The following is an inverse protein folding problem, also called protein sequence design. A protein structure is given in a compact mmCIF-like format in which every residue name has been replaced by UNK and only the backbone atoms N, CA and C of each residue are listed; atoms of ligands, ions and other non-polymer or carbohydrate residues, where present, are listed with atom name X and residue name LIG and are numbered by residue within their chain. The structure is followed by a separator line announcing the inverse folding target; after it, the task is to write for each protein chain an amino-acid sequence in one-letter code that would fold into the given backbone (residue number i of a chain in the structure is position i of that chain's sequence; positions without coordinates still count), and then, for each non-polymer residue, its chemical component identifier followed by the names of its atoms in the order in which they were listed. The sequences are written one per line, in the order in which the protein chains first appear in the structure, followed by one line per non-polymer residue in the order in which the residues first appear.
data_IF_939931503063
#
_entry.id   IF_939931503063
#
_cell.length_a   1.000
_cell.length_b   1.000
_cell.length_c   1.000
_cell.angle_alpha   90.00
_cell.angle_beta   90.00
_cell.angle_gamma   90.00
#
_symmetry.space_group_name_H-M   'P 1'
#
loop_
_entity.id
_entity.type
_entity.pdbx_description
1 polymer ?
#
# COMPACT_ATOMS: atom_id res chain seq x y z
N UNK A 1 5.98 -15.34 20.28
CA UNK A 1 7.20 -15.01 20.57
C UNK A 1 8.00 -16.01 21.73
N UNK A 2 7.48 -16.86 22.95
CA UNK A 2 7.70 -17.73 23.64
C UNK A 2 9.01 -16.50 24.69
N UNK A 3 8.75 -15.38 25.15
CA UNK A 3 9.46 -14.50 25.78
C UNK A 3 8.82 -14.27 27.12
N UNK A 4 9.67 -14.27 28.63
CA UNK A 4 8.79 -13.93 29.54
C UNK A 4 8.68 -11.94 29.20
N UNK A 5 7.63 -11.68 30.17
CA UNK A 5 7.43 -9.78 30.21
C UNK A 5 8.26 -9.17 30.77
N UNK A 6 9.27 -9.53 30.93
CA UNK A 6 10.45 -9.17 31.80
C UNK A 6 11.37 -8.95 30.95
N UNK A 7 11.67 -9.93 30.03
CA UNK A 7 12.43 -9.87 28.90
C UNK A 7 12.15 -8.61 28.08
N UNK A 8 10.90 -8.45 27.52
CA UNK A 8 10.30 -7.70 26.54
C UNK A 8 10.89 -6.38 27.27
N UNK A 9 10.26 -6.13 28.53
CA UNK A 9 10.98 -4.98 28.81
C UNK A 9 12.11 -3.88 29.10
N UNK A 10 12.84 -5.00 29.16
CA UNK A 10 14.57 -5.46 29.27
C UNK A 10 14.83 -4.75 27.76
N UNK A 11 13.92 -5.14 26.95
CA UNK A 11 14.47 -4.86 25.62
C UNK A 11 13.96 -3.60 25.14
N UNK A 12 12.59 -3.57 25.19
CA UNK A 12 11.84 -2.38 24.66
C UNK A 12 11.30 -1.63 25.20
N UNK A 13 12.06 -1.54 26.12
CA UNK A 13 11.20 -0.44 27.87
C UNK A 13 9.73 -0.73 28.09
N UNK A 14 9.03 -0.27 27.16
CA UNK A 14 7.50 0.15 27.43
C UNK A 14 6.71 -0.61 25.79
N UNK A 15 5.34 -0.89 25.97
CA UNK A 15 4.17 -1.39 24.89
C UNK A 15 5.06 0.12 23.70
N UNK A 16 4.74 1.35 24.14
CA UNK A 16 4.48 2.48 23.70
C UNK A 16 5.97 2.34 22.38
N UNK A 17 7.35 2.04 23.13
CA UNK A 17 8.61 2.23 22.57
C UNK A 17 8.33 0.85 21.71
N UNK A 18 7.66 0.12 22.21
CA UNK A 18 7.58 -1.41 21.03
C UNK A 18 6.81 -1.06 19.93
N UNK A 19 5.82 0.08 20.00
CA UNK A 19 5.24 -0.21 18.98
C UNK A 19 5.66 1.10 17.78
N UNK A 20 6.36 1.71 18.62
CA UNK A 20 7.27 2.38 17.48
C UNK A 20 8.40 2.08 16.81
N UNK A 21 8.94 1.04 17.59
CA UNK A 21 9.96 0.26 17.03
C UNK A 21 9.37 -1.04 16.08
N UNK A 22 7.94 -1.49 16.02
CA UNK A 22 7.14 -2.14 15.17
C UNK A 22 6.89 -1.15 13.99
N UNK A 23 6.81 -0.01 14.00
CA UNK A 23 6.07 1.32 12.95
C UNK A 23 8.12 1.60 12.33
N UNK A 24 8.63 1.86 12.51
CA UNK A 24 10.06 2.10 12.06
C UNK A 24 10.48 0.55 11.18
N UNK A 25 10.48 -0.25 11.75
CA UNK A 25 10.55 -1.74 10.72
C UNK A 25 9.52 -1.97 9.70
N UNK A 26 8.33 -1.17 9.95
CA UNK A 26 7.19 -1.19 9.14
C UNK A 26 7.61 -0.70 7.88
N UNK A 27 8.11 0.76 7.86
CA UNK A 27 8.36 1.75 7.09
C UNK A 27 9.34 1.10 6.26
N UNK A 28 10.30 0.44 6.51
CA UNK A 28 11.77 0.34 5.91
C UNK A 28 11.40 -1.03 5.25
N UNK A 29 10.38 -1.79 5.63
CA UNK A 29 9.85 -3.63 5.28
C UNK A 29 9.21 -3.06 4.01
N UNK A 30 8.43 -1.52 3.52
CA UNK A 30 7.67 -1.19 2.70
C UNK A 30 8.17 -0.77 1.53
N UNK A 31 9.30 0.20 2.44
CA UNK A 31 10.24 0.77 1.53
C UNK A 31 11.14 -0.48 0.96
N UNK A 32 11.44 -1.29 1.05
CA UNK A 32 12.44 -2.54 0.92
C UNK A 32 11.49 -3.36 -0.43
N UNK A 33 10.19 -3.47 0.19
CA UNK A 33 9.45 -4.33 -0.67
C UNK A 33 9.31 -3.88 -2.16
N UNK A 34 8.50 -2.36 -1.78
CA UNK A 34 8.38 -1.50 -2.99
C UNK A 34 9.95 -1.33 -4.21
N UNK A 35 10.89 -1.66 -3.41
CA UNK A 35 12.21 -1.47 -4.40
C UNK A 35 12.74 -2.75 -4.71
N UNK A 36 12.05 -4.09 -4.35
CA UNK A 36 12.20 -4.96 -5.00
C UNK A 36 11.05 -5.57 -6.16
N UNK A 37 9.79 -4.69 -6.17
CA UNK A 37 9.16 -5.05 -7.64
C UNK A 37 9.91 -4.43 -8.49
N UNK A 38 10.04 -5.30 -9.67
CA UNK A 38 10.90 -5.40 -11.02
C UNK A 38 9.82 -3.90 -11.48
N UNK A 39 10.88 -3.13 -12.29
CA UNK A 39 10.38 -2.18 -12.72
C UNK A 39 10.10 -2.63 -14.75
N UNK A 40 8.99 -2.47 -14.88
CA UNK A 40 8.23 -2.85 -16.34
C UNK A 40 8.38 -1.52 -17.18
N UNK A 41 8.01 -1.18 -18.01
CA UNK A 41 8.22 -0.24 -19.52
C UNK A 41 6.86 0.34 -19.54
N UNK A 42 6.55 1.65 -20.12
CA UNK A 42 5.92 2.26 -19.98
C UNK A 42 4.27 2.15 -19.74
N UNK A 43 3.07 2.49 -19.76
CA UNK A 43 1.86 1.99 -18.94
C UNK A 43 2.11 0.49 -18.37
N UNK A 44 2.21 -0.14 -19.22
CA UNK A 44 2.17 -1.74 -19.06
C UNK A 44 2.64 -1.58 -17.70
N UNK A 45 4.16 -1.21 -17.69
CA UNK A 45 4.99 -1.77 -16.31
C UNK A 45 4.22 -0.97 -15.52
N UNK A 46 3.70 0.27 -15.30
CA UNK A 46 3.07 0.87 -14.26
C UNK A 46 2.06 -0.24 -13.85
N UNK A 47 0.91 -0.74 -14.48
CA UNK A 47 0.12 -1.58 -14.80
C UNK A 47 0.37 -2.89 -13.60
N UNK A 48 1.30 -3.38 -14.03
CA UNK A 48 2.27 -4.81 -13.44
C UNK A 48 2.93 -4.61 -11.67
N UNK A 49 3.47 -3.08 -11.67
CA UNK A 49 3.51 -2.87 -10.48
C UNK A 49 2.05 -2.37 -9.58
N UNK A 50 1.47 -1.96 -10.03
CA UNK A 50 -0.15 -1.85 -8.89
C UNK A 50 -0.60 -2.83 -8.97
N UNK A 51 -0.81 -3.88 -10.18
CA UNK A 51 -1.08 -5.16 -9.77
C UNK A 51 -0.46 -5.92 -8.19
N UNK A 52 0.33 -5.54 -8.23
CA UNK A 52 1.39 -6.57 -7.24
C UNK A 52 1.10 -5.58 -5.89
N UNK A 53 1.46 -4.69 -6.28
CA UNK A 53 0.92 -3.69 -4.80
C UNK A 53 -0.59 -4.03 -4.41
N UNK A 54 -1.08 -3.78 -4.79
CA UNK A 54 -2.61 -4.10 -4.87
C UNK A 54 -2.94 -5.55 -4.00
N UNK A 55 -2.62 -6.22 -4.36
CA UNK A 55 -2.52 -7.80 -4.21
C UNK A 55 -1.72 -7.76 -2.89
N UNK A 56 -0.77 -7.45 -2.75
CA UNK A 56 0.10 -7.29 -1.53
C UNK A 56 -0.64 -7.20 0.12
N UNK A 57 -2.04 -6.60 0.08
CA UNK A 57 -2.80 -6.09 1.13
C UNK A 57 -3.76 -7.85 1.36
N UNK A 58 -3.72 -8.09 2.88
CA UNK A 58 -3.59 -9.74 2.58
C UNK A 58 -5.38 -9.29 3.31
N UNK A 59 -6.20 -9.42 2.94
CA UNK A 59 -6.89 -9.78 3.51
C UNK A 59 -7.89 -10.39 4.24
N UNK A 60 -7.32 -12.16 3.89
CA UNK A 60 -7.90 -13.61 4.97
C UNK A 60 -7.71 -13.21 6.69
N UNK A 61 -7.41 -12.29 6.79
CA UNK A 61 -7.43 -12.23 8.28
C UNK A 61 -8.12 -10.44 8.24
N UNK A 62 -8.94 -10.66 9.45
CA UNK A 62 -9.60 -9.14 9.99
C UNK A 62 -9.05 -7.92 9.71
N UNK A 63 -9.19 -7.47 8.28
CA UNK A 63 -8.47 -6.66 7.73
C UNK A 63 -8.71 -5.19 8.08
N UNK A 64 -10.04 -4.77 9.15
CA UNK A 64 -11.00 -3.92 9.39
C UNK A 64 -9.84 -3.09 10.74
N UNK A 65 -8.81 -4.21 10.92
CA UNK A 65 -8.08 -3.74 12.28
C UNK A 65 -6.77 -2.89 11.75
N UNK A 66 -6.80 -2.64 10.30
CA UNK A 66 -5.95 -1.58 9.41
C UNK A 66 -6.57 -0.13 10.11
N UNK A 67 -8.01 0.23 9.88
CA UNK A 67 -8.46 1.33 10.13
C UNK A 67 -8.27 1.86 11.46
N UNK A 68 -8.55 0.45 12.65
CA UNK A 68 -8.33 1.31 13.98
C UNK A 68 -6.82 1.56 14.46
N UNK A 69 -6.08 0.52 13.63
CA UNK A 69 -4.55 1.22 13.64
C UNK A 69 -3.98 2.17 12.95
N UNK A 70 -4.37 2.82 12.01
CA UNK A 70 -4.54 4.05 11.61
C UNK A 70 -4.92 4.94 11.64
N UNK A 71 -6.02 5.00 12.62
CA UNK A 71 -6.77 5.80 13.79
C UNK A 71 -6.12 6.18 14.60
N UNK A 72 -5.47 5.16 15.58
CA UNK A 72 -4.44 4.98 16.62
C UNK A 72 -3.04 5.45 16.54
N UNK A 73 -2.20 5.35 15.26
CA UNK A 73 -1.10 6.22 14.76
C UNK A 73 -1.13 7.76 14.80
N UNK A 74 -2.46 8.09 14.36
CA UNK A 74 -2.49 9.32 13.70
C UNK A 74 -2.56 10.19 16.13
N UNK A 75 -3.26 9.45 16.76
CA UNK A 75 -3.32 10.04 17.98
C UNK A 75 -2.20 10.47 19.05
N UNK A 76 -1.32 9.56 18.34
CA UNK A 76 0.67 9.65 18.79
C UNK A 76 1.42 9.97 17.98
N UNK A 77 1.78 11.38 18.45
CA UNK A 77 2.65 11.73 16.66
C UNK A 77 3.87 11.78 17.11
N UNK A 78 4.58 10.93 17.63
CA UNK A 78 5.99 9.60 17.20
C UNK A 78 5.10 8.61 16.02
N UNK A 79 4.14 7.87 16.18
CA UNK A 79 3.34 6.89 14.98
C UNK A 79 2.97 7.56 13.69
N UNK A 80 2.45 8.98 14.51
CA UNK A 80 2.37 9.39 13.53
C UNK A 80 3.12 10.17 12.45
N UNK A 81 4.46 10.61 12.62
CA UNK A 81 5.74 10.46 11.72
C UNK A 81 5.64 9.68 11.13
N UNK A 82 5.44 8.40 11.77
CA UNK A 82 5.68 7.22 10.64
C UNK A 82 5.02 6.63 10.31
N UNK A 83 3.69 6.84 9.79
CA UNK A 83 2.60 6.80 9.10
C UNK A 83 2.81 7.44 8.12
N UNK A 84 2.82 8.14 7.93
CA UNK A 84 3.32 9.88 6.97
C UNK A 84 4.06 9.65 6.50
N UNK A 85 5.38 9.08 6.91
CA UNK A 85 6.80 8.60 6.03
C UNK A 85 6.21 6.92 5.19
N UNK A 86 5.78 6.02 5.60
CA UNK A 86 5.07 5.18 5.25
C UNK A 86 4.36 5.19 3.98
N UNK A 87 3.55 6.09 3.93
CA UNK A 87 2.47 7.17 2.94
C UNK A 87 3.29 7.32 1.36
N UNK A 88 4.25 8.40 2.24
CA UNK A 88 4.88 8.87 0.82
C UNK A 88 5.93 7.58 0.39
N UNK A 89 6.39 6.94 0.92
CA UNK A 89 7.27 5.92 0.90
C UNK A 89 6.09 4.82 -0.53
N UNK A 90 5.26 4.60 -0.18
CA UNK A 90 4.05 4.05 -1.35
C UNK A 90 4.17 5.34 -2.38
N UNK A 91 3.55 6.12 -2.11
CA UNK A 91 2.99 7.74 -3.11
C UNK A 91 4.53 7.89 -4.63
N UNK A 92 5.93 7.77 -3.65
CA UNK A 92 7.54 7.74 -3.91
C UNK A 92 7.45 6.35 -5.16
N UNK A 93 7.10 5.04 -4.52
CA UNK A 93 6.89 3.80 -5.26
C UNK A 93 6.75 3.98 -6.59
N UNK A 94 5.07 4.45 -6.47
CA UNK A 94 4.35 4.56 -7.56
C UNK A 94 4.76 5.75 -9.12
N UNK A 95 5.55 6.95 -8.29
CA UNK A 95 5.84 8.12 -9.10
C UNK A 95 7.35 7.03 -9.78
N UNK A 96 8.34 6.63 -9.23
CA UNK A 96 9.38 6.14 -9.73
C UNK A 96 8.91 4.96 -11.40
N UNK A 97 7.40 4.75 -11.15
CA UNK A 97 6.94 3.30 -11.64
C UNK A 97 6.33 4.02 -13.03
N UNK A 98 6.05 5.80 -13.06
CA UNK A 98 5.16 6.59 -13.97
C UNK A 98 6.08 6.17 -15.47
N UNK A 99 5.22 6.13 -16.32
CA UNK A 99 6.36 6.50 -17.68
C UNK A 99 6.04 7.51 -18.11
N UNK A 100 7.16 8.17 -18.40
CA UNK A 100 7.19 9.85 -19.74
C UNK A 100 5.73 9.68 -20.15
N UNK A 101 5.53 10.92 -19.83
CA UNK A 101 3.98 11.33 -20.80
C UNK A 101 2.77 11.13 -19.73
N UNK A 102 2.78 10.55 -18.16
CA UNK A 102 1.94 10.67 -17.16
C UNK A 102 1.80 11.78 -16.60
N UNK A 103 0.00 12.06 -16.35
CA UNK A 103 -0.13 13.00 -16.00
C UNK A 103 0.85 13.57 -14.76
N UNK A 104 0.92 15.19 -14.37
CA UNK A 104 1.72 15.68 -13.00
C UNK A 104 0.87 15.03 -11.91
N UNK A 105 1.24 14.76 -10.87
CA UNK A 105 0.93 14.10 -9.80
C UNK A 105 0.04 13.24 -10.13
N UNK A 106 0.29 12.15 -10.98
CA UNK A 106 -0.52 11.10 -11.09
C UNK A 106 -0.30 9.89 -10.22
N UNK A 107 0.38 9.90 -9.22
CA UNK A 107 1.35 9.21 -8.21
C UNK A 107 -0.16 9.60 -7.09
N UNK A 108 -0.23 10.78 -6.93
CA UNK A 108 -1.23 11.06 -5.47
C UNK A 108 -2.59 10.31 -5.91
N UNK A 109 -3.33 10.33 -7.43
CA UNK A 109 -3.80 10.34 -7.36
C UNK A 109 -4.53 8.52 -7.54
N UNK A 110 -3.55 8.04 -8.30
CA UNK A 110 -3.13 6.60 -7.98
C UNK A 110 -3.48 5.66 -6.54
N UNK A 111 -2.37 6.92 -5.79
CA UNK A 111 -2.65 5.92 -3.99
C UNK A 111 -3.91 6.52 -4.11
N UNK A 112 -4.49 7.56 -4.07
CA UNK A 112 -5.62 8.13 -3.56
C UNK A 112 -6.78 7.17 -3.76
N UNK A 113 -6.80 6.54 -5.43
CA UNK A 113 -7.94 5.93 -5.66
C UNK A 113 -8.07 4.34 -5.23
N UNK A 114 -6.21 3.95 -4.38
CA UNK A 114 -6.01 2.52 -4.02
C UNK A 114 -6.76 2.59 -2.27
N UNK A 115 -6.35 3.55 -1.67
CA UNK A 115 -7.13 3.64 -0.74
C UNK A 115 -8.23 3.87 -0.41
N UNK A 116 -8.89 4.79 -1.30
CA UNK A 116 -10.64 5.28 -1.43
C UNK A 116 -11.80 3.99 -1.87
N UNK A 117 -10.63 2.95 -3.07
CA UNK A 117 -11.39 1.90 -3.26
C UNK A 117 -11.63 0.77 -2.45
N UNK A 118 -10.20 0.41 -1.33
CA UNK A 118 -10.07 -0.24 0.00
C UNK A 118 -10.69 0.37 0.83
N UNK A 119 -11.12 1.34 0.75
CA UNK A 119 -12.13 1.26 2.16
C UNK A 119 -13.61 1.39 1.63
N UNK A 120 -14.10 1.97 0.32
CA UNK A 120 -15.48 1.34 -0.28
C UNK A 120 -15.47 -0.35 0.03
N UNK A 121 -14.00 -1.42 -0.78
CA UNK A 121 -14.73 -2.18 -0.43
C UNK A 121 -14.53 -2.84 0.89
N UNK A 122 -13.85 -2.23 2.10
CA UNK A 122 -13.80 -2.80 3.44
C UNK A 122 -15.31 -2.55 4.22
N UNK A 123 -15.53 -1.15 3.83
CA UNK A 123 -17.08 -0.98 3.93
C UNK A 123 -18.44 -1.95 3.45
N UNK A 124 -18.32 -2.09 2.11
CA UNK A 124 -19.23 -2.46 1.62
C UNK A 124 -18.52 -4.02 0.70
N UNK A 125 -18.03 -4.87 1.17
CA UNK A 125 -17.24 -5.96 0.27
C UNK A 125 -18.26 -6.45 -0.79
N UNK A 126 -18.09 -6.60 -2.07
CA UNK A 126 -18.53 -7.44 -2.95
C UNK A 126 -17.45 -7.89 -4.01
N UNK A 127 -17.07 -9.31 -3.89
CA UNK A 127 -16.06 -9.83 -4.45
C UNK A 127 -14.46 -9.78 -3.89
N UNK A 128 -13.65 -10.64 -4.45
CA UNK A 128 -12.20 -9.75 -4.00
C UNK A 128 -12.09 -8.39 -4.03
N UNK A 129 -10.92 -7.58 -2.36
CA UNK A 129 -10.84 -6.50 -2.93
C UNK A 129 -9.37 -6.02 -4.00
N UNK A 130 -8.67 -7.31 -4.14
CA UNK A 130 -7.93 -6.46 -5.32
C UNK A 130 -8.75 -6.94 -6.67
N UNK A 131 -9.59 -7.64 -6.79
CA UNK A 131 -10.55 -7.03 -8.39
C UNK A 131 -11.51 -5.66 -8.40
N UNK A 132 -11.93 -5.39 -7.16
CA UNK A 132 -12.78 -4.43 -6.70
C UNK A 132 -11.94 -2.95 -6.93
N UNK A 133 -10.54 -3.00 -6.21
CA UNK A 133 -9.23 -1.80 -6.48
C UNK A 133 -8.88 -1.40 -7.49
N UNK A 134 -8.78 -2.90 -8.48
CA UNK A 134 -7.85 -2.62 -9.54
C UNK A 134 -8.60 -2.62 -10.67
N UNK A 135 -10.06 -2.87 -11.33
CA UNK A 135 -11.10 -2.63 -11.85
C UNK A 135 -10.48 -0.74 -12.22
N UNK A 136 -11.20 -0.37 -11.05
CA UNK A 136 -11.28 1.40 -10.48
C UNK A 136 -9.41 1.68 -11.51
N UNK A 137 -8.44 0.91 -10.69
CA UNK A 137 -6.91 1.35 -11.37
C UNK A 137 -7.30 1.43 -12.53
N UNK A 138 -7.44 0.09 -13.42
CA UNK A 138 -7.86 -0.24 -15.03
C UNK A 138 -8.25 1.11 -15.73
N UNK A 139 -9.72 1.78 -15.13
CA UNK A 139 -10.54 2.43 -15.66
C UNK A 139 -9.85 3.32 -15.79
N UNK A 140 -9.18 4.62 -14.72
CA UNK A 140 -8.56 5.49 -14.21
C UNK A 140 -6.62 5.33 -15.33
N UNK A 141 -6.28 4.53 -15.14
CA UNK A 141 -5.37 3.85 -16.71
C UNK A 141 -5.47 4.39 -17.69
N UNK A 142 -6.98 3.85 -18.38
CA UNK A 142 -6.83 4.21 -20.04
C UNK A 142 -7.34 5.86 -20.05
N UNK A 143 -8.39 6.34 -18.76
CA UNK A 143 -8.12 7.82 -19.20
C UNK A 143 -6.61 8.64 -18.93
N UNK A 144 -5.60 7.94 -18.17
CA UNK A 144 -4.77 8.67 -18.60
C UNK A 144 -3.10 8.27 -19.60
N UNK A 145 -3.62 7.29 -20.16
CA UNK A 145 -2.91 6.74 -20.94
C UNK A 145 -3.73 6.24 -22.22
N UNK A 146 -5.02 7.34 -22.73
CA UNK A 146 -5.56 6.92 -24.06
C UNK A 146 -5.04 6.34 -25.16
N UNK A 147 -3.87 6.40 -25.16
CA UNK A 147 -3.28 5.82 -26.61
C UNK A 147 -3.11 4.15 -26.37
N UNK A 148 -2.80 3.74 -25.45
CA UNK A 148 -2.27 3.02 -24.58
C UNK A 148 -3.49 1.22 -24.98
N UNK A 149 -3.20 0.46 -25.09
CA UNK A 149 -4.34 -1.19 -25.49
C UNK A 149 -4.35 -1.11 -23.94
N UNK A 150 -5.59 -2.04 -23.96
CA UNK A 150 -6.55 -2.55 -22.77
C UNK A 150 -5.68 -2.80 -21.49
N UNK A 151 -5.76 -2.31 -20.57
CA UNK A 151 -4.90 -2.58 -19.28
C UNK A 151 -5.87 -4.07 -18.48
N UNK A 152 -5.67 -5.31 -18.85
CA UNK A 152 -6.18 -6.85 -18.61
C UNK A 152 -5.59 -7.08 -17.16
N UNK A 153 -5.83 -7.14 -16.21
CA UNK A 153 -6.12 -7.84 -15.49
C UNK A 153 -4.87 -9.78 -15.53
N UNK A 154 -3.79 -9.25 -15.11
CA UNK A 154 -2.92 -10.96 -15.21
C UNK A 154 -3.52 -11.43 -14.39
N UNK A 155 -3.81 -13.09 -15.03
CA UNK A 155 -4.01 -14.00 -14.25
C UNK A 155 -3.25 -14.55 -13.52
N UNK A 156 -3.79 -14.58 -11.80
CA UNK A 156 -2.62 -15.32 -10.71
C UNK A 156 -2.17 -16.41 -11.11
N UNK A 157 -1.19 -16.44 -11.24
CA UNK A 157 -0.39 -17.75 -11.52
C UNK A 157 -0.37 -18.67 -10.35
N UNK A 158 -1.34 -19.99 -10.55
CA UNK A 158 -1.84 -20.69 -9.10
C UNK A 158 -0.20 -21.49 -8.15
#
# INVERSE_FOLDING_TARGET
MGLSRAALIQRFTNRDTLLVRMMERGVEQVRHYLNAIPIGAGPQGLWEFLQVLVRSMNTRNDFSVNYLISWYELQVPELRTLAIQRNRAVVEGIRKRLPPGAPAAAELLLHSVIAGATMQWAVDPDGELADHVLAQIAAILCLMFPEHDDFQLLQAHA
#
